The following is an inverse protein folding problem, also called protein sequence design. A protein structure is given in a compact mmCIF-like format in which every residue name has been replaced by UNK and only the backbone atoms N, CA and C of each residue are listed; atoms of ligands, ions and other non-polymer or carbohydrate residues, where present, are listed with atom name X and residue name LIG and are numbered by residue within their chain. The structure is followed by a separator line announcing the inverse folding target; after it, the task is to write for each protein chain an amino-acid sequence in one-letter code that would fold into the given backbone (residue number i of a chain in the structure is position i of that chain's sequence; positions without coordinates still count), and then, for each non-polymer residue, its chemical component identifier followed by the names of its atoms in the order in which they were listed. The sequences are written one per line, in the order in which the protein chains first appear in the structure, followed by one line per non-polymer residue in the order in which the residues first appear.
data_IF_636724562438
#
_entry.id   IF_636724562438
#
_cell.length_a   1.000
_cell.length_b   1.000
_cell.length_c   1.000
_cell.angle_alpha   90.00
_cell.angle_beta   90.00
_cell.angle_gamma   90.00
#
_symmetry.space_group_name_H-M   'P 1'
#
loop_
_entity.id
_entity.type
_entity.pdbx_description
1 polymer ?
#
# COMPACT_ATOMS: atom_id res chain seq x y z
N UNK A 1 9.62 9.17 -0.73
CA UNK A 1 8.05 8.26 -0.31
C UNK A 1 8.27 6.93 -1.31
N UNK A 2 7.91 6.80 -2.71
CA UNK A 2 8.41 5.17 -2.82
C UNK A 2 8.78 4.55 -1.99
N UNK A 3 10.10 4.50 -1.63
CA UNK A 3 11.16 3.71 -0.54
C UNK A 3 10.35 3.38 0.77
N UNK A 4 9.59 4.55 1.31
CA UNK A 4 9.08 3.83 2.16
C UNK A 4 7.77 2.77 2.27
N UNK A 5 7.06 3.08 0.97
CA UNK A 5 5.63 2.12 0.86
C UNK A 5 6.41 0.61 0.73
N UNK A 6 7.45 1.18 -0.88
CA UNK A 6 8.42 -0.04 -0.82
C UNK A 6 8.78 -0.97 0.33
N UNK A 7 9.37 -0.24 1.00
CA UNK A 7 9.90 -0.99 1.91
C UNK A 7 9.02 -1.67 3.42
N UNK A 8 8.02 -1.30 3.55
CA UNK A 8 6.87 -1.82 4.37
C UNK A 8 5.97 -3.04 3.45
N UNK A 9 5.70 -2.75 2.11
CA UNK A 9 5.35 -3.94 1.17
C UNK A 9 6.35 -4.79 1.61
N UNK A 10 7.47 -5.10 1.34
CA UNK A 10 8.52 -5.68 1.37
C UNK A 10 8.46 -6.62 2.78
N UNK A 11 8.83 -6.01 3.69
CA UNK A 11 8.78 -6.75 4.96
C UNK A 11 7.30 -7.22 5.27
N UNK A 12 6.48 -6.84 4.76
CA UNK A 12 4.85 -7.25 4.88
C UNK A 12 5.01 -8.79 3.57
N UNK A 13 5.48 -8.89 2.94
CA UNK A 13 5.66 -10.02 1.81
C UNK A 13 6.58 -10.94 2.44
N UNK A 14 7.72 -10.56 3.24
CA UNK A 14 8.81 -11.35 3.83
C UNK A 14 8.02 -12.57 4.86
N UNK A 15 7.20 -12.32 5.41
CA UNK A 15 6.21 -13.62 6.00
C UNK A 15 5.77 -14.66 5.41
N UNK A 16 5.15 -14.18 4.59
CA UNK A 16 4.47 -15.46 3.30
C UNK A 16 5.62 -15.89 2.65
N UNK A 17 6.58 -15.73 1.90
CA UNK A 17 7.29 -15.33 1.37
C UNK A 17 8.23 -16.73 2.47
N UNK A 18 8.82 -16.34 3.72
CA UNK A 18 9.62 -17.14 4.21
C UNK A 18 8.84 -18.72 4.96
N UNK A 19 7.17 -18.40 4.45
CA UNK A 19 6.01 -19.69 4.46
C UNK A 19 6.42 -20.59 3.36
N UNK A 20 6.64 -20.09 1.99
CA UNK A 20 6.87 -20.69 0.98
C UNK A 20 8.08 -21.12 0.78
N UNK A 21 8.97 -20.89 1.56
CA UNK A 21 10.47 -21.47 1.35
C UNK A 21 10.38 -22.72 2.55
N UNK A 22 9.52 -22.52 4.07
CA UNK A 22 9.74 -23.61 4.59
C UNK A 22 9.15 -24.72 4.11
N UNK A 23 7.67 -23.88 3.48
CA UNK A 23 7.05 -25.21 3.19
C UNK A 23 7.86 -26.20 2.07
N UNK A 24 8.24 -25.69 0.82
CA UNK A 24 9.06 -26.02 -0.22
C UNK A 24 10.25 -26.80 0.44
N UNK A 25 10.70 -26.66 2.00
CA UNK A 25 12.07 -27.23 2.14
C UNK A 25 11.44 -28.54 3.27
N UNK A 26 10.84 -28.83 3.89
CA UNK A 26 9.83 -29.34 5.07
C UNK A 26 9.20 -30.33 3.99
N UNK A 27 8.24 -30.01 3.25
CA UNK A 27 7.40 -30.86 2.80
C UNK A 27 7.28 -31.71 0.94
N UNK A 28 8.37 -30.39 0.50
CA UNK A 28 8.47 -31.10 -1.01
C UNK A 28 7.27 -30.34 -1.72
N UNK A 29 6.54 -29.53 -0.95
CA UNK A 29 5.26 -28.80 -1.87
C UNK A 29 5.00 -27.47 -1.10
N UNK A 30 4.52 -26.75 -2.15
CA UNK A 30 4.21 -25.48 -0.76
C UNK A 30 2.48 -24.83 -0.71
N UNK A 31 2.31 -24.90 0.31
CA UNK A 31 0.99 -24.73 0.72
C UNK A 31 -0.35 -23.86 -0.35
N UNK A 32 -1.28 -24.23 -0.88
CA UNK A 32 -2.03 -23.54 -1.94
C UNK A 32 -2.25 -21.77 -1.01
N UNK A 33 -2.88 -22.04 0.54
CA UNK A 33 -2.78 -20.74 0.85
C UNK A 33 -1.61 -19.66 0.97
N UNK A 34 -0.56 -20.14 0.65
CA UNK A 34 0.41 -18.94 0.67
C UNK A 34 0.77 -18.36 -1.17
N UNK A 35 0.25 -19.24 -1.92
CA UNK A 35 -0.06 -18.77 -3.16
C UNK A 35 -0.83 -17.36 -2.97
N UNK A 36 -2.16 -18.07 -2.41
CA UNK A 36 -3.26 -16.63 -2.75
C UNK A 36 -2.93 -15.92 -1.89
N UNK A 37 -2.04 -16.03 -0.40
CA UNK A 37 -1.69 -14.70 0.28
C UNK A 37 -1.22 -14.21 0.13
N UNK A 38 -0.28 -14.58 -0.85
CA UNK A 38 1.25 -13.78 -1.43
C UNK A 38 0.34 -12.85 -3.14
N UNK A 39 -0.42 -13.62 -3.66
CA UNK A 39 -1.03 -13.45 -4.60
C UNK A 39 -2.32 -12.02 -4.41
N UNK A 40 -2.85 -12.12 -3.16
CA UNK A 40 -3.83 -11.02 -2.74
C UNK A 40 -2.71 -9.93 -2.59
N UNK A 41 -1.92 -10.18 -1.72
CA UNK A 41 -0.87 -8.85 -0.89
C UNK A 41 -0.34 -8.01 -2.04
N UNK A 42 0.29 -8.87 -3.10
CA UNK A 42 0.83 -8.29 -4.37
C UNK A 42 -0.52 -7.85 -5.24
N UNK A 43 -1.58 -7.91 -5.25
CA UNK A 43 -2.94 -7.76 -6.27
C UNK A 43 -3.26 -6.46 -5.22
N UNK A 44 -3.23 -6.62 -3.99
CA UNK A 44 -3.65 -4.90 -3.55
C UNK A 44 -3.03 -4.45 -3.38
N UNK A 45 -1.26 -4.01 -3.10
CA UNK A 45 -0.76 -3.51 -3.40
C UNK A 45 -0.55 -2.49 -4.79
N UNK A 46 -0.44 -3.15 -5.92
CA UNK A 46 -1.00 -2.49 -7.24
C UNK A 46 -2.29 -1.83 -7.04
N UNK A 47 -3.05 -2.09 -6.31
CA UNK A 47 -4.77 -1.20 -6.83
C UNK A 47 -4.37 -0.30 -5.83
N UNK A 48 -3.94 -0.36 -4.84
CA UNK A 48 -3.99 0.92 -3.80
C UNK A 48 -2.86 1.83 -4.51
N UNK A 49 -1.72 1.57 -5.14
CA UNK A 49 -0.96 2.51 -5.43
C UNK A 49 -1.62 3.20 -6.73
N UNK A 50 -2.39 2.05 -7.84
CA UNK A 50 -3.09 2.91 -8.95
C UNK A 50 -4.02 3.41 -8.78
N UNK A 51 -5.22 2.88 -7.92
CA UNK A 51 -6.41 3.30 -7.55
C UNK A 51 -5.92 4.74 -6.91
N UNK A 52 -5.54 4.49 -5.44
CA UNK A 52 -5.43 5.94 -4.90
C UNK A 52 -4.96 6.45 -5.47
N UNK A 53 -4.18 6.65 -6.62
CA UNK A 53 -3.17 7.61 -7.07
C UNK A 53 -3.94 8.88 -8.38
N UNK A 54 -4.96 7.95 -8.47
CA UNK A 54 -5.76 8.32 -9.80
C UNK A 54 -6.75 9.17 -9.63
N UNK A 55 -7.12 9.67 -10.50
CA UNK A 55 -7.94 10.83 -10.99
C UNK A 55 -9.42 10.43 -10.89
N UNK A 56 -9.80 8.85 -10.84
CA UNK A 56 -10.69 8.54 -9.95
C UNK A 56 -10.98 8.85 -8.45
N UNK A 57 -9.71 8.46 -7.78
CA UNK A 57 -9.58 8.85 -6.16
C UNK A 57 -10.08 10.47 -6.10
N UNK A 58 -9.20 11.23 -7.02
CA UNK A 58 -9.41 12.28 -6.74
C UNK A 58 -10.77 13.11 -7.04
N UNK A 59 -11.26 12.68 -7.94
CA UNK A 59 -12.98 12.82 -8.08
C UNK A 59 -13.82 12.89 -6.94
N UNK A 60 -13.53 11.21 -6.58
CA UNK A 60 -14.22 10.81 -5.28
C UNK A 60 -13.78 11.49 -4.00
N UNK A 61 -12.64 12.06 -4.29
CA UNK A 61 -12.46 12.92 -2.84
C UNK A 61 -12.98 14.27 -3.10
N UNK A 62 -13.11 15.02 -4.34
CA UNK A 62 -13.75 16.20 -4.23
C UNK A 62 -14.98 16.32 -4.18
N UNK A 63 -16.20 15.30 -4.42
CA UNK A 63 -17.20 14.68 -4.06
C UNK A 63 -17.43 15.05 -2.89
N UNK A 64 -16.75 14.25 -1.98
CA UNK A 64 -16.72 13.37 -0.09
C UNK A 64 -16.45 15.23 0.39
N UNK A 65 -15.22 16.08 0.42
CA UNK A 65 -14.91 16.88 1.30
C UNK A 65 -16.17 18.47 0.66
N UNK A 66 -16.78 18.12 0.18
CA UNK A 66 -18.00 19.71 0.10
C UNK A 66 -18.51 19.49 1.19
N UNK A 67 -18.17 21.48 1.26
CA UNK A 67 -18.48 22.05 2.44
C UNK A 67 -18.08 21.93 3.90
N UNK A 68 -16.40 21.11 3.69
CA UNK A 68 -15.69 21.12 5.13
C UNK A 68 -14.44 21.69 4.60
N UNK A 69 -13.59 22.06 5.55
CA UNK A 69 -12.35 22.77 5.61
C UNK A 69 -11.36 21.74 4.27
N UNK A 70 -11.80 20.54 4.66
CA UNK A 70 -10.79 19.53 3.53
C UNK A 70 -11.22 20.04 2.17
N UNK A 71 -11.80 20.96 1.49
CA UNK A 71 -12.14 21.14 -0.07
C UNK A 71 -11.12 21.79 -0.53
N UNK A 72 -10.44 22.78 0.34
CA UNK A 72 -9.08 23.34 0.41
C UNK A 72 -7.78 22.66 0.32
N UNK A 73 -7.89 21.11 0.34
CA UNK A 73 -6.61 20.55 0.77
C UNK A 73 -6.33 19.84 -0.79
N UNK A 74 -5.43 19.52 -1.20
CA UNK A 74 -4.97 19.03 -2.44
C UNK A 74 -5.50 17.37 -2.01
N UNK A 75 -6.20 16.85 -3.16
CA UNK A 75 -6.28 15.44 -2.98
C UNK A 75 -5.31 14.24 -3.32
N UNK A 76 -4.31 14.60 -3.90
CA UNK A 76 -3.11 13.70 -4.23
C UNK A 76 -2.18 14.09 -3.94
N UNK A 77 -2.17 15.07 -2.88
CA UNK A 77 -0.33 15.35 -1.99
C UNK A 77 -0.50 15.51 -0.55
N UNK A 78 0.07 14.78 -0.40
CA UNK A 78 0.77 14.85 1.32
C UNK A 78 0.92 16.00 1.98
N UNK A 79 -0.18 16.27 2.86
CA UNK A 79 -0.07 17.34 3.50
C UNK A 79 1.64 17.68 4.91
N UNK A 80 2.01 18.66 5.06
CA UNK A 80 3.27 18.50 5.75
C UNK A 80 2.54 18.33 7.13
N UNK A 81 3.63 17.45 7.69
CA UNK A 81 3.37 16.78 9.44
C UNK A 81 2.95 17.99 9.94
N UNK A 82 2.35 17.98 10.93
CA UNK A 82 2.04 19.05 12.26
C UNK A 82 3.33 19.57 12.90
N UNK A 83 4.31 18.91 12.65
CA UNK A 83 5.35 18.85 13.42
C UNK A 83 6.86 19.27 13.22
N UNK A 84 7.50 20.13 13.32
CA UNK A 84 8.80 20.56 12.38
C UNK A 84 9.93 19.64 11.90
N UNK A 85 9.67 19.39 10.35
CA UNK A 85 11.21 18.71 9.59
C UNK A 85 12.00 19.56 9.93
N UNK A 86 13.34 18.72 9.73
CA UNK A 86 14.68 19.24 9.81
C UNK A 86 14.70 19.84 7.98
N UNK A 87 15.40 21.18 8.20
CA UNK A 87 15.48 21.79 6.45
C UNK A 87 16.18 21.24 5.62
N UNK A 88 15.72 20.83 4.40
CA UNK A 88 15.95 20.48 3.39
C UNK A 88 17.44 20.27 2.50
#
# INVERSE_FOLDING_TARGET
MYWMVTAVFIGMIAFPFAGIVRDKLRYGRVHPAWWLGLGALVVLHFATETIGRSTFAADLYSRTVVGTPAAGVPALEYQRPPFPTPPD
#
